data_IF_621745919334
#
_entry.id   IF_621745919334
#
_cell.length_a   1.000
_cell.length_b   1.000
_cell.length_c   1.000
_cell.angle_alpha   90.00
_cell.angle_beta   90.00
_cell.angle_gamma   90.00
#
_symmetry.space_group_name_H-M   'P 1'
#
loop_
_entity.id
_entity.type
_entity.pdbx_description
1 polymer ?
#
# COMPACT_ATOMS: atom_id res chain seq x y z
N UNK A 1 11.34 58.55 48.98
CA UNK A 1 12.88 58.58 49.15
C UNK A 1 13.21 57.76 48.68
N UNK A 2 14.41 57.91 48.33
CA UNK A 2 15.37 56.12 48.07
C UNK A 2 15.33 54.89 48.76
N UNK A 3 15.33 53.77 47.71
CA UNK A 3 16.07 52.89 47.46
C UNK A 3 16.22 52.20 46.14
N UNK A 4 17.22 51.90 45.29
CA UNK A 4 18.66 51.74 45.84
C UNK A 4 20.15 50.92 44.67
N UNK A 5 20.11 51.86 44.37
CA UNK A 5 21.08 50.82 43.09
C UNK A 5 22.10 50.00 43.05
N UNK A 6 21.52 48.65 42.85
CA UNK A 6 23.00 47.40 42.87
C UNK A 6 23.30 47.17 41.61
N UNK A 7 24.50 46.74 41.14
CA UNK A 7 25.36 46.88 39.45
C UNK A 7 24.61 45.30 39.16
N UNK A 8 24.41 45.64 38.30
CA UNK A 8 24.58 44.15 36.95
C UNK A 8 26.04 43.43 37.07
N UNK A 9 25.88 42.10 36.90
CA UNK A 9 26.83 41.11 37.27
C UNK A 9 27.86 41.11 36.28
N UNK A 10 29.17 41.30 35.54
CA UNK A 10 29.65 41.35 33.98
C UNK A 10 29.05 40.16 33.39
N UNK A 11 28.77 40.37 32.14
CA UNK A 11 29.11 39.60 30.92
C UNK A 11 30.48 38.84 31.08
N UNK A 12 30.13 37.32 31.47
CA UNK A 12 31.44 36.58 31.14
C UNK A 12 31.05 35.90 29.50
N UNK A 13 32.04 36.36 29.06
CA UNK A 13 32.15 35.53 27.51
C UNK A 13 32.49 34.41 27.80
N UNK A 14 31.70 33.88 27.51
CA UNK A 14 32.26 32.02 26.60
C UNK A 14 33.48 31.67 26.13
N UNK A 15 34.47 31.05 26.98
CA UNK A 15 35.26 30.88 26.06
C UNK A 15 35.01 29.08 26.00
N UNK A 16 35.07 28.85 24.92
CA UNK A 16 34.82 27.47 24.75
C UNK A 16 36.54 26.29 24.79
N UNK A 17 36.33 26.06 26.29
CA UNK A 17 37.58 25.09 26.55
C UNK A 17 36.75 23.72 27.22
N UNK A 18 37.77 22.82 26.66
CA UNK A 18 37.84 21.43 26.26
C UNK A 18 36.67 20.31 27.16
N UNK A 19 35.49 20.77 27.80
CA UNK A 19 34.77 20.29 28.27
C UNK A 19 33.61 19.79 27.34
N UNK A 20 33.98 20.04 26.13
CA UNK A 20 32.77 19.43 24.58
C UNK A 20 32.89 18.56 24.45
N UNK A 21 34.39 17.28 24.45
CA UNK A 21 34.85 16.38 23.78
C UNK A 21 34.48 15.38 25.25
N UNK A 22 34.33 15.41 26.33
CA UNK A 22 33.69 14.56 27.41
C UNK A 22 32.27 14.54 26.99
N UNK A 23 31.56 15.62 27.45
CA UNK A 23 29.97 15.67 27.46
C UNK A 23 29.66 14.72 25.77
N UNK A 24 30.25 15.34 24.61
CA UNK A 24 29.76 14.58 23.57
C UNK A 24 29.57 12.91 23.51
N UNK A 25 31.35 12.46 24.16
CA UNK A 25 31.28 11.03 24.33
C UNK A 25 30.37 10.23 25.42
N UNK A 26 30.23 11.13 26.46
CA UNK A 26 29.47 10.35 27.38
C UNK A 26 27.49 10.22 26.92
N UNK A 27 27.22 11.56 26.36
CA UNK A 27 26.14 11.76 25.42
C UNK A 27 26.03 10.24 24.62
N UNK A 28 27.21 10.17 23.35
CA UNK A 28 27.12 8.88 23.20
C UNK A 28 27.17 7.74 23.45
N UNK A 29 27.69 7.51 24.48
CA UNK A 29 27.79 6.39 25.13
C UNK A 29 26.24 6.53 26.05
N UNK A 30 25.54 7.03 26.46
CA UNK A 30 23.85 6.81 27.09
C UNK A 30 23.22 6.36 25.95
N UNK A 31 23.10 7.24 24.55
CA UNK A 31 22.37 7.01 23.71
C UNK A 31 22.59 5.33 22.91
N UNK A 32 23.98 5.00 23.23
CA UNK A 32 24.19 3.33 23.06
C UNK A 32 23.62 2.88 23.95
N UNK A 33 22.88 2.79 24.97
CA UNK A 33 22.07 1.69 25.91
C UNK A 33 20.93 1.44 25.21
N UNK A 34 20.46 0.41 25.70
CA UNK A 34 19.32 -0.38 25.01
C UNK A 34 17.47 0.85 25.31
N UNK A 35 18.47 1.33 26.48
CA UNK A 35 17.14 2.09 27.58
C UNK A 35 16.71 3.64 26.74
N UNK A 36 17.62 4.00 25.96
CA UNK A 36 17.72 5.19 25.41
C UNK A 36 17.63 4.88 23.54
N UNK A 37 17.17 3.58 23.36
CA UNK A 37 17.27 3.28 21.92
C UNK A 37 16.18 4.28 21.21
N UNK A 38 14.79 4.56 21.46
CA UNK A 38 13.75 5.22 21.25
C UNK A 38 14.18 6.65 20.87
N UNK A 39 15.06 7.37 22.11
CA UNK A 39 15.42 8.27 22.03
C UNK A 39 16.77 8.61 20.78
N UNK A 40 17.38 7.97 20.55
CA UNK A 40 18.45 7.48 19.44
C UNK A 40 17.45 7.51 17.90
N UNK A 41 16.83 6.88 18.02
CA UNK A 41 15.65 6.50 16.80
C UNK A 41 15.06 7.99 16.21
N UNK A 42 14.89 8.86 18.07
CA UNK A 42 14.23 9.94 17.04
C UNK A 42 14.87 11.20 16.35
N UNK A 43 16.27 10.84 16.81
CA UNK A 43 17.27 11.56 15.69
C UNK A 43 17.39 11.42 13.89
N UNK A 44 17.03 10.41 13.85
CA UNK A 44 16.53 10.04 12.64
C UNK A 44 15.20 10.29 11.80
N UNK A 45 14.64 9.98 12.74
CA UNK A 45 13.08 9.69 12.47
C UNK A 45 12.64 11.91 12.41
N UNK A 46 12.68 11.85 13.61
CA UNK A 46 11.96 13.52 13.33
C UNK A 46 12.94 14.67 13.57
N UNK A 47 14.01 14.36 14.74
CA UNK A 47 15.01 15.56 15.13
C UNK A 47 16.14 16.40 13.88
N UNK A 48 17.15 14.94 13.67
CA UNK A 48 17.40 15.40 12.30
C UNK A 48 17.28 14.95 11.06
N UNK A 49 15.99 14.52 10.94
CA UNK A 49 15.28 14.19 9.39
C UNK A 49 14.99 15.17 8.50
N UNK A 50 15.83 15.15 7.26
CA UNK A 50 15.93 16.10 6.25
C UNK A 50 14.74 15.55 4.84
N UNK A 51 13.50 16.41 5.23
CA UNK A 51 12.57 15.90 4.40
C UNK A 51 11.45 17.30 3.78
N UNK A 52 12.14 18.10 3.50
CA UNK A 52 11.57 19.63 3.19
C UNK A 52 10.33 19.25 2.37
N UNK A 53 9.90 18.36 1.76
CA UNK A 53 8.61 17.92 0.91
C UNK A 53 7.39 17.58 1.78
N UNK A 54 7.74 17.46 2.96
CA UNK A 54 6.98 16.49 4.27
C UNK A 54 6.92 17.45 5.78
N UNK A 55 7.57 18.44 5.60
CA UNK A 55 7.69 19.75 6.60
C UNK A 55 8.83 19.96 7.69
N UNK A 56 9.91 18.71 7.26
CA UNK A 56 11.02 18.69 7.63
C UNK A 56 12.38 19.45 7.13
N UNK A 57 12.08 21.02 6.79
CA UNK A 57 12.93 21.70 6.15
C UNK A 57 13.61 22.64 7.03
N UNK A 58 13.41 22.35 8.72
CA UNK A 58 14.22 23.00 9.22
C UNK A 58 16.51 23.03 8.96
N UNK A 59 16.51 21.93 9.08
CA UNK A 59 18.08 21.13 8.80
C UNK A 59 18.47 21.22 7.41
N UNK A 60 17.92 22.24 6.59
CA UNK A 60 18.41 21.86 4.98
C UNK A 60 19.51 22.92 5.05
N UNK A 61 19.95 23.94 6.00
CA UNK A 61 21.44 24.79 5.50
C UNK A 61 22.13 24.20 6.18
N UNK A 62 21.87 23.11 7.43
CA UNK A 62 22.91 22.55 8.38
C UNK A 62 22.64 21.37 8.05
N UNK A 63 22.59 20.33 6.71
CA UNK A 63 22.31 18.96 6.37
C UNK A 63 23.51 18.27 6.74
N UNK A 64 24.70 18.80 6.97
CA UNK A 64 26.14 18.22 6.55
C UNK A 64 26.41 17.97 8.23
N UNK A 65 26.11 18.79 8.66
CA UNK A 65 26.09 18.91 10.19
C UNK A 65 25.08 17.93 10.88
N UNK A 66 23.86 17.24 10.27
CA UNK A 66 23.05 16.89 10.98
C UNK A 66 23.40 15.21 10.44
N UNK A 67 23.84 14.82 9.31
CA UNK A 67 24.39 13.79 8.33
C UNK A 67 25.08 13.49 9.41
N UNK A 68 26.59 14.37 9.67
CA UNK A 68 27.89 13.86 10.62
C UNK A 68 27.17 13.42 11.94
N UNK A 69 25.83 14.12 12.56
CA UNK A 69 25.67 13.68 13.79
C UNK A 69 25.01 12.45 13.96
N UNK A 70 24.46 11.85 12.80
CA UNK A 70 24.07 10.66 12.52
C UNK A 70 24.73 9.62 12.72
N UNK A 71 25.76 10.14 11.54
CA UNK A 71 26.79 9.31 11.04
C UNK A 71 27.65 8.54 12.20
N UNK A 72 28.10 9.49 13.51
CA UNK A 72 28.50 9.80 14.52
C UNK A 72 27.63 8.85 16.22
N UNK A 73 26.71 8.68 15.99
CA UNK A 73 25.60 7.75 16.52
C UNK A 73 26.60 6.64 16.91
N UNK A 74 26.33 6.13 17.81
CA UNK A 74 26.99 4.68 18.29
C UNK A 74 26.74 2.85 17.53
N UNK A 75 27.42 2.46 17.48
CA UNK A 75 27.58 1.25 16.78
C UNK A 75 26.19 0.68 17.05
N UNK A 76 26.44 0.60 18.41
CA UNK A 76 24.94 -0.49 19.06
C UNK A 76 23.43 -0.29 18.42
N UNK A 77 23.55 1.47 17.92
CA UNK A 77 22.28 2.21 17.59
C UNK A 77 21.91 1.68 15.86
N UNK A 78 23.47 1.68 15.00
CA UNK A 78 23.71 2.28 14.19
C UNK A 78 23.54 0.35 13.45
N UNK A 79 24.15 -0.66 14.62
CA UNK A 79 23.77 -2.18 13.81
C UNK A 79 22.82 -2.78 14.32
N UNK A 80 21.91 -2.06 15.42
CA UNK A 80 20.72 -2.60 15.68
C UNK A 80 19.16 -2.23 15.60
N UNK A 81 19.64 -1.32 15.19
CA UNK A 81 17.99 -0.34 15.13
C UNK A 81 17.93 0.08 13.47
N UNK A 82 16.82 -0.79 12.81
CA UNK A 82 16.02 -0.75 11.64
C UNK A 82 15.62 0.80 11.06
N UNK A 83 14.73 1.42 12.42
CA UNK A 83 14.30 2.79 11.83
C UNK A 83 15.28 3.40 11.78
N UNK A 84 16.41 3.95 12.76
CA UNK A 84 17.65 4.54 12.77
C UNK A 84 18.49 4.74 11.28
N UNK A 85 18.65 3.07 10.73
CA UNK A 85 19.36 2.91 9.68
C UNK A 85 18.09 3.63 8.36
N UNK A 86 17.04 3.27 8.20
CA UNK A 86 16.07 3.17 7.13
C UNK A 86 15.99 5.05 7.15
N UNK A 87 16.06 5.36 8.26
CA UNK A 87 15.53 6.90 8.32
C UNK A 87 16.91 7.82 7.73
N UNK A 88 18.08 7.52 7.98
CA UNK A 88 19.39 7.96 7.96
C UNK A 88 19.18 7.87 6.53
N UNK A 89 19.16 6.49 5.68
CA UNK A 89 19.52 6.37 4.53
C UNK A 89 18.18 7.29 3.80
N UNK A 90 17.39 7.49 4.42
CA UNK A 90 16.14 8.23 3.72
C UNK A 90 16.50 10.25 3.27
N UNK A 91 17.35 10.15 4.29
CA UNK A 91 17.55 11.85 4.75
C UNK A 91 18.75 11.73 3.37
N UNK A 92 19.52 11.02 3.50
CA UNK A 92 20.80 10.66 2.49
C UNK A 92 20.35 10.82 1.02
N UNK A 93 19.42 10.18 1.21
CA UNK A 93 18.43 10.12 -0.75
C UNK A 93 18.12 11.66 -0.47
N UNK A 94 17.12 11.81 0.26
CA UNK A 94 16.49 13.35 -0.21
C UNK A 94 17.28 14.22 -0.36
N UNK A 95 18.46 14.11 0.19
CA UNK A 95 19.84 15.03 -0.15
C UNK A 95 20.57 14.74 -1.05
N UNK A 96 20.65 14.24 -1.91
CA UNK A 96 21.16 13.57 -3.38
C UNK A 96 19.98 14.00 -4.34
N UNK A 97 18.77 13.66 -4.29
CA UNK A 97 17.77 13.96 -5.10
C UNK A 97 17.52 15.18 -5.33
N UNK A 98 17.01 16.16 -4.01
CA UNK A 98 16.77 17.54 -4.13
C UNK A 98 17.52 18.51 -4.86
N UNK A 99 18.06 18.94 -6.12
CA UNK A 99 18.83 19.78 -6.44
C UNK A 99 18.82 21.12 -6.10
N UNK A 100 17.22 21.57 -6.15
CA UNK A 100 17.12 22.86 -5.81
C UNK A 100 17.43 23.25 -4.44
N UNK A 101 17.56 22.28 -3.14
CA UNK A 101 17.90 22.37 -1.77
C UNK A 101 19.28 22.22 -1.71
N UNK A 102 19.92 21.36 -2.85
CA UNK A 102 21.35 20.51 -1.47
C UNK A 102 22.15 20.93 -3.47
N UNK A 103 22.96 22.26 -3.24
CA UNK A 103 24.12 21.87 -4.60
C UNK A 103 25.37 21.21 -3.90
N UNK A 104 24.91 19.96 -4.55
CA UNK A 104 26.30 18.84 -4.11
C UNK A 104 26.13 18.42 -5.55
N UNK A 105 27.76 17.84 -5.75
CA UNK A 105 28.44 17.46 -7.51
C UNK A 105 27.41 15.82 -7.13
N UNK A 106 28.06 15.61 -8.50
CA UNK A 106 27.44 13.98 -9.20
C UNK A 106 28.35 13.19 -8.34
N UNK A 107 29.52 13.21 -8.07
CA UNK A 107 30.13 12.27 -7.19
C UNK A 107 29.85 12.26 -5.35
N UNK A 108 29.40 12.99 -5.24
CA UNK A 108 28.67 12.87 -3.85
C UNK A 108 27.13 12.76 -3.49
N UNK A 109 26.50 12.80 -5.08
CA UNK A 109 25.20 12.22 -4.84
C UNK A 109 25.45 10.88 -5.31
N UNK A 110 26.06 10.07 -5.93
CA UNK A 110 26.40 9.04 -5.63
C UNK A 110 26.90 8.34 -4.54
N UNK A 111 27.91 8.92 -3.70
CA UNK A 111 28.30 8.86 -2.58
C UNK A 111 27.07 8.05 -1.52
N UNK A 112 27.02 9.17 -1.19
CA UNK A 112 25.10 9.34 -0.10
C UNK A 112 23.86 8.24 -0.79
N UNK A 113 24.15 8.13 -1.87
CA UNK A 113 22.98 6.84 -3.02
C UNK A 113 23.51 5.27 -2.13
N UNK A 114 24.64 5.50 -2.64
CA UNK A 114 25.18 3.97 -2.40
C UNK A 114 25.32 3.74 -1.08
N UNK A 115 25.76 4.87 0.12
CA UNK A 115 25.61 4.82 1.57
C UNK A 115 23.93 4.34 1.89
N UNK A 116 23.23 5.58 1.65
CA UNK A 116 21.96 4.92 1.83
C UNK A 116 21.26 3.78 1.37
N UNK A 117 21.77 2.89 0.32
CA UNK A 117 21.32 1.64 -0.26
C UNK A 117 21.85 0.62 0.85
N UNK A 118 23.25 0.81 1.38
CA UNK A 118 23.90 -0.18 1.99
C UNK A 118 23.81 -0.10 3.50
N UNK A 119 22.48 0.96 4.24
CA UNK A 119 22.27 0.76 5.48
C UNK A 119 20.66 0.46 5.38
N UNK A 120 20.15 0.42 3.82
CA UNK A 120 18.77 -0.28 3.84
C UNK A 120 19.10 -2.34 3.89
N UNK A 121 20.08 -2.38 3.02
CA UNK A 121 20.08 -3.70 2.67
C UNK A 121 20.72 -4.42 4.50
N UNK A 122 21.69 -3.52 4.80
CA UNK A 122 22.21 -4.23 6.24
C UNK A 122 21.08 -4.08 7.57
N UNK A 123 19.97 -3.71 7.02
CA UNK A 123 18.69 -3.46 7.61
C UNK A 123 18.21 -4.76 7.76
N UNK A 124 17.70 -4.16 6.17
CA UNK A 124 17.10 -6.28 6.07
C UNK A 124 17.55 -7.59 5.89
N UNK A 125 19.24 -7.04 5.53
CA UNK A 125 19.62 -8.34 5.74
C UNK A 125 20.23 -9.00 7.48
N UNK A 126 20.78 -8.02 8.16
CA UNK A 126 21.57 -8.27 9.85
C UNK A 126 20.38 -7.80 10.39
N UNK A 127 19.46 -7.37 10.58
CA UNK A 127 18.59 -7.28 11.65
C UNK A 127 16.95 -7.17 11.35
N UNK A 128 16.34 -8.18 12.16
CA UNK A 128 15.07 -8.89 12.29
C UNK A 128 13.94 -8.07 12.43
N UNK A 129 13.17 -8.26 11.56
CA UNK A 129 11.55 -7.71 11.73
C UNK A 129 11.26 -7.58 12.99
N UNK A 130 10.50 -6.50 13.75
CA UNK A 130 9.87 -6.83 14.90
C UNK A 130 8.55 -5.95 14.49
N UNK A 131 7.12 -6.43 15.27
CA UNK A 131 5.85 -5.96 14.81
C UNK A 131 5.89 -4.57 15.07
N UNK A 132 6.44 -3.49 15.87
CA UNK A 132 6.30 -2.20 16.73
C UNK A 132 7.73 -1.68 15.92
N UNK A 133 8.73 -2.29 14.30
CA UNK A 133 9.19 -1.53 14.72
C UNK A 133 9.29 -1.46 12.83
N UNK A 134 10.61 -1.09 12.64
CA UNK A 134 10.69 -0.71 11.21
C UNK A 134 10.40 -2.05 10.16
N UNK A 135 9.33 -2.09 8.97
CA UNK A 135 8.97 -3.00 8.55
C UNK A 135 9.95 -3.47 7.22
N UNK A 136 9.84 -4.66 6.82
CA UNK A 136 10.29 -4.87 5.54
C UNK A 136 9.49 -4.70 4.68
N UNK A 137 8.49 -4.17 4.01
CA UNK A 137 7.64 -3.52 3.15
C UNK A 137 8.53 -1.83 3.29
N UNK A 138 8.43 -0.87 4.19
CA UNK A 138 8.93 0.39 4.28
C UNK A 138 10.67 0.59 3.70
N UNK A 139 11.13 -0.92 4.29
CA UNK A 139 12.84 -0.47 3.72
C UNK A 139 13.02 -0.78 2.29
N UNK A 140 12.28 -2.13 1.65
CA UNK A 140 12.50 -2.42 0.16
C UNK A 140 11.69 -1.10 -0.41
N UNK A 141 10.79 -0.53 0.23
CA UNK A 141 10.30 0.75 -1.31
C UNK A 141 11.26 1.56 -0.71
N UNK A 142 11.77 1.89 0.13
CA UNK A 142 13.05 3.16 0.02
C UNK A 142 13.86 2.34 -0.78
N UNK A 143 14.55 1.34 -0.65
CA UNK A 143 15.46 0.52 -1.26
C UNK A 143 15.23 0.75 -2.81
N UNK A 144 14.14 0.56 -3.32
CA UNK A 144 13.48 0.59 -4.42
C UNK A 144 14.02 2.23 -5.40
N UNK A 145 13.32 3.18 -4.29
CA UNK A 145 13.95 4.95 -4.74
C UNK A 145 15.41 5.21 -4.91
N UNK A 146 16.18 4.25 -3.56
CA UNK A 146 17.61 4.60 -3.88
C UNK A 146 18.45 3.80 -5.24
N UNK A 147 17.54 2.93 -5.44
CA UNK A 147 18.56 2.45 -7.05
C UNK A 147 17.88 3.14 -7.97
N UNK A 148 17.16 3.66 -7.97
CA UNK A 148 16.09 4.67 -9.24
C UNK A 148 16.97 5.63 -9.26
N UNK A 149 17.02 6.35 -7.80
CA UNK A 149 17.64 7.61 -7.92
C UNK A 149 19.06 7.35 -8.25
N UNK A 150 19.92 6.25 -8.11
CA UNK A 150 21.24 6.05 -8.37
C UNK A 150 21.49 5.61 -9.69
N UNK A 151 20.37 5.16 -10.44
CA UNK A 151 20.51 5.01 -11.84
C UNK A 151 20.16 6.14 -12.51
N UNK A 152 19.47 6.71 -12.32
CA UNK A 152 19.03 8.32 -13.07
C UNK A 152 20.87 9.13 -12.95
N UNK A 153 21.19 8.95 -11.59
CA UNK A 153 22.18 9.75 -11.35
C UNK A 153 23.66 9.21 -12.48
N UNK A 154 23.97 8.01 -12.73
CA UNK A 154 24.63 6.68 -13.24
C UNK A 154 24.50 7.20 -15.08
N UNK A 155 23.48 7.09 -15.46
CA UNK A 155 22.88 7.85 -16.17
C UNK A 155 23.85 9.07 -17.18
N UNK A 156 23.39 9.94 -15.85
CA UNK A 156 23.84 11.56 -16.20
C UNK A 156 25.67 11.36 -16.35
N UNK A 157 26.13 10.17 -15.42
CA UNK A 157 27.90 10.62 -15.62
C UNK A 157 28.15 9.69 -16.15
N UNK A 158 27.13 9.39 -17.80
CA UNK A 158 27.96 8.53 -18.54
C UNK A 158 28.09 7.23 -18.10
N UNK A 159 27.67 6.64 -17.59
CA UNK A 159 28.24 5.33 -16.50
C UNK A 159 27.59 3.87 -17.94
N UNK A 160 28.64 2.81 -17.55
CA UNK A 160 27.70 1.76 -18.73
C UNK A 160 26.44 1.28 -18.74
N UNK A 161 25.97 1.25 -19.51
CA UNK A 161 24.70 0.51 -19.97
C UNK A 161 24.71 -0.84 -18.72
N UNK A 162 25.45 -1.45 -18.53
CA UNK A 162 25.41 -2.85 -17.64
C UNK A 162 25.52 -2.21 -16.63
N UNK A 163 25.80 -1.19 -15.97
CA UNK A 163 26.26 -1.02 -14.60
C UNK A 163 24.32 -0.22 -14.37
N UNK A 164 23.78 0.92 -15.15
CA UNK A 164 22.45 0.90 -15.36
C UNK A 164 21.04 0.13 -15.29
N UNK A 165 21.34 -1.21 -16.43
CA UNK A 165 21.01 -2.16 -16.85
C UNK A 165 20.81 -3.14 -14.54
N UNK A 166 22.01 -3.16 -14.02
CA UNK A 166 22.23 -3.71 -13.17
C UNK A 166 21.42 -2.86 -11.82
N UNK A 167 21.22 -2.12 -11.90
CA UNK A 167 20.65 -1.02 -10.62
C UNK A 167 19.31 -1.03 -10.86
N UNK A 168 18.43 -0.89 -12.43
CA UNK A 168 16.89 -0.89 -12.38
C UNK A 168 16.37 -2.42 -12.37
N UNK A 169 17.57 -3.60 -12.61
CA UNK A 169 16.97 -4.88 -12.18
C UNK A 169 16.58 -5.06 -10.48
N UNK A 170 17.68 -4.19 -9.63
CA UNK A 170 17.80 -4.21 -8.27
C UNK A 170 16.89 -3.64 -7.92
N UNK A 171 16.39 -2.36 -8.43
CA UNK A 171 15.08 -1.61 -8.36
C UNK A 171 13.92 -1.99 -8.27
N UNK A 172 13.90 -3.07 -9.57
CA UNK A 172 12.27 -4.13 -9.77
C UNK A 172 12.46 -4.98 -8.82
N UNK A 173 13.50 -5.94 -8.19
CA UNK A 173 13.09 -6.64 -7.35
C UNK A 173 12.51 -6.07 -6.21
N UNK A 174 13.38 -5.16 -5.61
CA UNK A 174 13.00 -4.23 -4.27
C UNK A 174 11.46 -3.57 -4.89
N UNK A 175 11.11 -3.33 -5.55
CA UNK A 175 9.94 -3.06 -5.80
C UNK A 175 8.97 -4.17 -5.57
N UNK A 176 9.08 -4.94 -6.33
CA UNK A 176 8.37 -6.56 -6.63
C UNK A 176 8.23 -6.93 -5.32
N UNK A 177 9.42 -6.84 -4.50
CA UNK A 177 8.92 -7.31 -2.51
C UNK A 177 8.44 -6.70 -2.15
N UNK A 178 8.30 -5.20 -1.97
CA UNK A 178 8.20 -4.50 -1.43
C UNK A 178 6.21 -4.53 -1.78
N UNK A 179 5.71 -4.47 -3.45
CA UNK A 179 4.61 -5.16 -3.82
C UNK A 179 3.60 -6.25 -3.16
N UNK A 180 4.48 -7.07 -2.93
CA UNK A 180 4.38 -8.62 -2.72
C UNK A 180 3.52 -8.53 -1.12
N UNK A 181 4.26 -7.66 -0.02
CA UNK A 181 4.27 -7.23 1.32
C UNK A 181 2.99 -6.91 1.70
N UNK A 182 3.12 -6.17 0.52
CA UNK A 182 1.31 -4.93 1.05
C UNK A 182 1.12 -4.15 -0.32
N UNK A 183 0.41 -5.33 -1.22
CA UNK A 183 -0.04 -4.54 -2.84
C UNK A 183 -1.08 -3.92 -2.69
N UNK A 184 -1.73 -3.29 -1.19
CA UNK A 184 -3.08 -2.53 -0.98
C UNK A 184 -2.40 -1.13 -0.61
N UNK A 185 -1.01 -0.67 -0.47
CA UNK A 185 -0.21 0.33 0.03
C UNK A 185 0.07 1.35 -1.04
N UNK A 186 -1.07 2.42 -0.98
CA UNK A 186 -0.86 3.01 -2.01
C UNK A 186 0.46 4.10 -2.37
N UNK A 187 1.47 4.27 -1.51
CA UNK A 187 2.77 4.64 -1.87
C UNK A 187 3.84 3.37 -2.59
N UNK A 188 3.88 2.28 -2.15
CA UNK A 188 3.91 1.08 -2.66
C UNK A 188 3.74 0.82 -4.31
N UNK A 189 2.27 0.36 -4.48
CA UNK A 189 1.67 0.75 -5.75
C UNK A 189 2.29 1.71 -6.58
N UNK A 190 2.48 2.98 -6.72
CA UNK A 190 2.94 4.15 -7.36
C UNK A 190 4.32 3.64 -7.81
N UNK A 191 5.37 3.00 -6.41
CA UNK A 191 6.52 2.71 -7.04
C UNK A 191 6.78 1.45 -8.09
N UNK A 192 5.56 0.64 -7.97
CA UNK A 192 5.78 -0.36 -8.72
C UNK A 192 4.80 0.04 -9.99
N UNK A 193 4.68 0.80 -10.09
CA UNK A 193 3.54 1.31 -11.32
C UNK A 193 4.81 1.77 -12.03
N UNK A 194 5.52 2.82 -11.43
CA UNK A 194 6.39 3.65 -12.04
C UNK A 194 7.72 2.84 -12.48
N UNK A 195 8.00 1.74 -11.47
CA UNK A 195 8.61 0.88 -12.42
C UNK A 195 8.89 0.09 -13.72
N UNK A 196 7.42 -0.69 -13.68
CA UNK A 196 6.83 -1.14 -14.68
C UNK A 196 6.27 -0.03 -16.12
N UNK A 197 6.25 1.66 -15.75
CA UNK A 197 6.35 2.04 -16.65
C UNK A 197 7.49 2.34 -17.57
N UNK A 198 8.54 1.62 -17.05
CA UNK A 198 10.08 2.00 -16.79
C UNK A 198 10.57 1.47 -17.65
N UNK A 199 10.11 -0.06 -17.31
CA UNK A 199 10.15 -1.18 -17.97
C UNK A 199 9.50 -1.23 -19.27
N UNK A 200 8.75 -0.91 -19.54
CA UNK A 200 7.65 -1.04 -20.32
C UNK A 200 8.22 -0.19 -21.63
N UNK A 201 9.23 1.11 -21.29
CA UNK A 201 9.75 2.14 -22.21
C UNK A 201 10.59 1.27 -22.71
N UNK A 202 11.46 0.33 -21.89
CA UNK A 202 13.31 -0.60 -22.12
C UNK A 202 12.66 -1.70 -22.85
N UNK A 203 11.86 -2.07 -22.78
CA UNK A 203 11.32 -3.77 -23.41
C UNK A 203 10.14 -3.52 -24.25
N UNK A 204 9.94 -3.25 -25.28
CA UNK A 204 9.17 -2.98 -25.95
C UNK A 204 8.29 -4.24 -25.78
N UNK A 205 8.95 -5.57 -26.44
CA UNK A 205 7.98 -6.87 -25.51
C UNK A 205 7.15 -7.59 -24.73
N UNK A 206 7.62 -6.62 -23.39
CA UNK A 206 6.84 -6.26 -22.31
C UNK A 206 6.32 -5.47 -22.11
N UNK A 207 6.02 -4.08 -23.20
CA UNK A 207 5.25 -3.21 -22.87
C UNK A 207 3.95 -3.42 -22.57
N UNK A 208 3.14 -4.21 -23.56
CA UNK A 208 1.65 -4.44 -23.54
C UNK A 208 1.25 -5.06 -21.69
N UNK A 209 1.94 -6.20 -21.40
CA UNK A 209 1.83 -6.36 -20.15
C UNK A 209 2.29 -5.85 -19.29
N UNK A 210 3.14 -5.17 -19.39
CA UNK A 210 3.51 -3.76 -17.60
C UNK A 210 2.43 -2.92 -17.87
N UNK A 211 1.90 -2.49 -19.11
CA UNK A 211 0.97 -0.87 -18.85
C UNK A 211 -0.30 -1.72 -18.38
N UNK A 212 -0.78 -2.91 -18.75
CA UNK A 212 -2.18 -3.64 -18.06
C UNK A 212 -2.09 -3.83 -16.34
N UNK A 213 -0.73 -3.91 -16.19
CA UNK A 213 -0.32 -4.26 -14.88
C UNK A 213 -0.66 -3.20 -14.16
N UNK A 214 -0.01 -1.96 -14.58
CA UNK A 214 -0.09 -0.46 -14.13
C UNK A 214 -1.44 -0.25 -14.15
N UNK A 215 -2.18 -0.20 -15.19
CA UNK A 215 -3.64 0.02 -14.83
C UNK A 215 -4.29 -0.87 -14.05
N UNK A 216 -4.53 -1.78 -13.59
CA UNK A 216 -5.06 -2.96 -12.65
C UNK A 216 -5.12 -2.21 -11.27
N UNK A 217 -3.49 -2.49 -10.96
CA UNK A 217 -3.47 -1.81 -9.61
C UNK A 217 -2.79 -0.42 -9.25
N UNK A 218 -3.36 0.55 -10.41
CA UNK A 218 -3.06 1.89 -10.40
C UNK A 218 -5.17 2.65 -10.18
N UNK A 219 -5.46 2.02 -10.93
CA UNK A 219 -7.31 2.06 -10.85
C UNK A 219 -7.37 1.36 -9.43
N UNK A 220 -7.45 -0.06 -9.04
CA UNK A 220 -7.47 -0.43 -7.15
C UNK A 220 -7.52 0.22 -6.44
N UNK A 221 -5.93 1.36 -6.66
CA UNK A 221 -5.66 2.42 -5.74
C UNK A 221 -6.37 3.45 -5.49
N UNK A 222 -6.41 4.08 -6.72
CA UNK A 222 -7.50 5.36 -6.84
C UNK A 222 -9.03 4.99 -6.33
N UNK A 223 -9.55 4.13 -6.78
CA UNK A 223 -10.49 4.00 -5.65
C UNK A 223 -11.63 3.83 -4.54
N UNK A 224 -10.06 3.56 -3.71
CA UNK A 224 -10.02 3.41 -2.55
C UNK A 224 -9.04 4.85 -1.35
N UNK A 225 -8.39 5.51 -2.82
CA UNK A 225 -7.77 7.01 -1.87
C UNK A 225 -8.13 7.86 -2.04
N UNK A 226 -8.80 8.23 -0.39
CA UNK A 226 -9.38 9.66 -0.16
C UNK A 226 -8.99 10.82 -0.57
N UNK A 227 -7.15 10.93 -0.79
CA UNK A 227 -6.40 12.29 -1.11
C UNK A 227 -6.54 12.72 -2.30
N UNK A 228 -7.35 13.88 -2.97
CA UNK A 228 -7.15 14.11 -4.18
C UNK A 228 -5.88 14.20 -4.85
N UNK A 229 -5.11 14.45 -4.27
CA UNK A 229 -3.77 14.85 -4.99
C UNK A 229 -2.93 13.46 -5.19
N UNK A 230 -2.93 12.81 -4.30
CA UNK A 230 -2.74 11.03 -4.83
C UNK A 230 -3.34 10.64 -5.42
N UNK A 231 -4.86 10.91 -5.48
CA UNK A 231 -5.56 10.32 -6.86
C UNK A 231 -5.02 10.65 -8.02
N UNK A 232 -4.25 11.84 -8.42
CA UNK A 232 -4.08 12.39 -9.60
C UNK A 232 -2.62 12.20 -9.69
N UNK A 233 -1.47 11.99 -8.63
CA UNK A 233 -0.83 11.29 -9.00
C UNK A 233 -0.78 9.73 -9.59
N UNK A 234 -1.47 9.07 -9.23
CA UNK A 234 -1.83 7.91 -9.60
C UNK A 234 -2.51 7.73 -11.12
N UNK A 235 -3.34 8.64 -11.07
CA UNK A 235 -4.06 8.81 -12.60
C UNK A 235 -3.34 9.06 -13.77
N UNK A 236 -2.16 10.28 -13.50
CA UNK A 236 -0.84 10.48 -13.90
C UNK A 236 -0.26 8.60 -14.79
N UNK A 237 -0.01 7.89 -14.14
CA UNK A 237 0.37 6.70 -14.29
C UNK A 237 -0.46 5.43 -15.28
N UNK A 238 -2.12 5.91 -14.79
CA UNK A 238 -2.79 5.24 -16.00
C UNK A 238 -2.69 5.70 -17.11
N UNK A 239 -2.42 7.13 -16.75
CA UNK A 239 -2.11 7.47 -18.18
C UNK A 239 -1.13 7.47 -19.41
N UNK A 240 -0.13 7.10 -18.66
CA UNK A 240 1.33 6.85 -18.92
C UNK A 240 1.28 5.55 -19.89
N UNK A 241 0.22 4.44 -18.79
CA UNK A 241 -0.07 3.16 -19.39
C UNK A 241 -0.69 3.02 -20.58
N UNK A 242 -1.82 4.02 -20.93
CA UNK A 242 -2.77 3.82 -21.70
C UNK A 242 -2.02 4.45 -22.85
N UNK A 243 -1.37 5.88 -22.65
CA UNK A 243 0.22 6.07 -24.02
C UNK A 243 0.70 5.02 -24.27
N UNK A 244 1.40 4.00 -23.55
CA UNK A 244 1.67 3.13 -24.01
C UNK A 244 1.08 2.36 -25.12
N UNK A 245 0.18 1.60 -24.88
CA UNK A 245 -0.73 0.84 -25.22
C UNK A 245 -1.37 1.37 -26.44
N UNK A 246 -1.71 2.53 -26.66
CA UNK A 246 -2.35 3.26 -27.19
C UNK A 246 -0.98 3.42 -28.69
N UNK A 247 0.29 3.83 -28.24
CA UNK A 247 1.41 3.31 -29.31
C UNK A 247 1.43 2.20 -29.78
N UNK A 248 0.94 1.12 -28.83
CA UNK A 248 1.64 -0.56 -29.43
C UNK A 248 0.15 -0.64 -30.58
N UNK A 249 -0.47 0.61 -30.50
CA UNK A 249 -1.93 -0.09 -31.32
C UNK A 249 -1.81 0.46 -32.72
N UNK A 250 -1.00 1.10 -33.45
CA UNK A 250 -0.79 1.56 -34.90
C UNK A 250 -0.58 0.40 -35.28
N UNK A 251 0.20 -1.01 -35.13
CA UNK A 251 0.27 -1.99 -36.00
C UNK A 251 -1.17 -2.82 -36.16
N UNK A 252 -1.57 -2.62 -35.09
CA UNK A 252 -3.22 -3.60 -34.64
C UNK A 252 -4.88 -2.99 -35.28
N UNK A 253 -4.35 -1.88 -35.90
CA UNK A 253 -6.39 -1.10 -36.00
C UNK A 253 -7.02 -1.86 -37.14
N UNK A 254 -6.47 -2.91 -37.81
CA UNK A 254 -7.47 -3.52 -38.62
C UNK A 254 -8.08 -5.11 -38.58
N UNK A 255 -7.83 -5.53 -37.47
CA UNK A 255 -8.14 -6.93 -37.10
C UNK A 255 -9.27 -6.84 -35.76
N UNK A 256 -10.67 -7.39 -36.51
CA UNK A 256 -11.96 -7.32 -35.27
C UNK A 256 -11.83 -8.20 -34.02
N UNK A 257 -11.10 -9.68 -34.62
CA UNK A 257 -10.84 -10.69 -33.62
C UNK A 257 -9.26 -10.54 -33.45
N UNK A 258 -8.79 -10.78 -31.98
CA UNK A 258 -7.31 -10.63 -31.31
C UNK A 258 -6.96 -11.97 -32.11
N UNK A 259 -5.57 -11.64 -32.82
CA UNK A 259 -4.70 -13.06 -32.68
C UNK A 259 -3.74 -13.77 -31.78
N UNK A 260 -3.61 -11.99 -30.61
CA UNK A 260 -2.71 -12.76 -29.51
C UNK A 260 -3.56 -12.33 -28.12
N UNK A 261 -3.28 -12.78 -27.02
CA UNK A 261 -2.93 -11.90 -25.91
C UNK A 261 -3.49 -10.76 -25.70
N UNK A 262 -1.74 -10.26 -25.88
CA UNK A 262 -1.62 -8.99 -26.21
C UNK A 262 -2.52 -7.97 -27.04
N UNK A 263 -3.02 -8.38 -28.49
CA UNK A 263 -4.61 -7.57 -29.17
C UNK A 263 -5.69 -8.21 -28.46
N UNK A 264 -5.69 -8.91 -27.62
CA UNK A 264 -7.56 -8.95 -26.57
C UNK A 264 -7.09 -7.94 -25.82
N UNK A 265 -6.12 -7.61 -25.55
CA UNK A 265 -6.12 -6.96 -23.98
C UNK A 265 -5.82 -5.37 -24.51
N UNK A 266 -5.09 -5.43 -25.44
CA UNK A 266 -5.57 -3.62 -26.40
C UNK A 266 -6.87 -2.88 -27.26
N UNK A 267 -7.84 -4.44 -27.14
CA UNK A 267 -8.91 -3.77 -28.05
C UNK A 267 -9.59 -3.63 -26.91
N UNK A 268 -9.40 -4.70 -25.63
CA UNK A 268 -10.31 -4.19 -24.80
C UNK A 268 -10.20 -2.78 -23.89
N UNK A 269 -8.69 -2.22 -23.97
CA UNK A 269 -8.46 -1.18 -23.48
C UNK A 269 -9.10 0.30 -24.55
N UNK A 270 -8.74 -0.17 -26.00
CA UNK A 270 -9.38 0.73 -26.82
C UNK A 270 -10.68 1.04 -26.91
N UNK A 271 -11.57 -0.14 -26.07
CA UNK A 271 -13.16 -0.02 -26.07
C UNK A 271 -13.33 0.77 -24.68
N UNK A 272 -12.59 0.79 -24.34
CA UNK A 272 -12.47 1.39 -22.64
C UNK A 272 -12.35 3.17 -22.75
N UNK A 273 -11.03 3.41 -23.84
CA UNK A 273 -10.85 4.85 -24.02
C UNK A 273 -11.45 5.64 -24.82
N UNK A 274 -12.65 4.71 -26.00
CA UNK A 274 -13.00 5.00 -27.33
C UNK A 274 -13.59 6.88 -26.91
N UNK A 275 -13.71 7.15 -27.79
CA UNK A 275 -13.99 8.75 -27.72
C UNK A 275 -13.76 9.47 -26.33
N UNK A 276 -12.50 8.90 -25.28
CA UNK A 276 -12.28 9.98 -24.39
C UNK A 276 -11.31 11.09 -24.64
N UNK A 277 -12.01 12.54 -24.89
CA UNK A 277 -10.74 13.36 -24.93
C UNK A 277 -9.60 13.45 -23.96
N UNK A 278 -9.47 12.99 -22.60
CA UNK A 278 -8.76 13.63 -21.79
C UNK A 278 -9.14 12.22 -20.74
N UNK A 279 -8.06 11.71 -20.24
CA UNK A 279 -8.07 10.07 -19.27
C UNK A 279 -7.48 10.83 -18.26
N UNK A 280 -7.12 11.88 -18.17
CA UNK A 280 -5.94 12.70 -16.84
C UNK A 280 -7.11 13.25 -15.40
N UNK A 281 -6.63 12.05 -14.43
CA UNK A 281 -7.52 12.32 -13.60
C UNK A 281 -9.10 11.72 -13.23
N UNK A 282 -8.92 10.53 -14.34
CA UNK A 282 -9.97 9.66 -14.67
C UNK A 282 -9.75 8.41 -13.61
N UNK A 283 -10.45 8.21 -12.73
CA UNK A 283 -10.55 6.12 -12.60
C UNK A 283 -11.45 5.71 -13.37
N UNK A 284 -11.46 4.45 -12.74
CA UNK A 284 -12.57 3.57 -14.23
C UNK A 284 -13.62 3.78 -13.86
N UNK A 285 -14.37 4.34 -13.17
CA UNK A 285 -16.04 4.64 -12.51
C UNK A 285 -16.16 5.88 -13.30
N UNK A 286 -15.24 6.67 -13.84
CA UNK A 286 -15.48 7.73 -14.92
C UNK A 286 -15.22 7.53 -16.15
N UNK A 287 -15.11 6.66 -16.59
CA UNK A 287 -15.03 6.01 -17.85
C UNK A 287 -16.92 5.24 -18.75
N UNK A 288 -17.01 6.15 -19.79
CA UNK A 288 -19.05 6.14 -20.00
C UNK A 288 -18.99 4.36 -19.76
N UNK A 289 -20.09 4.21 -19.41
CA UNK A 289 -20.70 2.86 -19.15
C UNK A 289 -20.97 2.18 -20.45
N UNK A 290 -20.88 2.88 -21.45
CA UNK A 290 -21.37 1.50 -22.64
C UNK A 290 -19.53 1.19 -23.28
N UNK A 291 -18.89 1.87 -22.75
CA UNK A 291 -17.37 1.70 -22.85
C UNK A 291 -16.64 0.30 -21.97
N UNK A 292 -17.41 0.55 -20.34
CA UNK A 292 -16.58 -0.14 -19.46
C UNK A 292 -17.37 -1.68 -19.57
N UNK A 293 -18.74 -1.54 -20.26
CA UNK A 293 -19.24 -3.50 -20.65
C UNK A 293 -18.89 -3.65 -21.64
N UNK A 294 -18.30 -3.07 -23.20
CA UNK A 294 -17.97 -3.01 -24.29
C UNK A 294 -16.11 -4.25 -23.60
N UNK A 295 -15.78 -3.02 -22.88
CA UNK A 295 -14.21 -3.66 -22.32
C UNK A 295 -14.12 -5.03 -21.91
N UNK A 296 -15.34 -4.42 -20.92
CA UNK A 296 -14.99 -6.13 -19.89
C UNK A 296 -15.58 -7.38 -21.07
N UNK A 297 -16.47 -7.36 -21.95
CA UNK A 297 -16.97 -8.22 -22.82
C UNK A 297 -15.52 -8.68 -23.80
N UNK A 298 -14.66 -7.89 -24.30
CA UNK A 298 -13.91 -8.27 -24.82
C UNK A 298 -12.43 -8.85 -23.71
N UNK A 299 -12.69 -8.57 -22.64
CA UNK A 299 -11.50 -9.10 -22.34
C UNK A 299 -12.14 -10.28 -21.48
N UNK A 300 -13.43 -10.98 -21.74
CA UNK A 300 -13.68 -12.46 -21.42
C UNK A 300 -13.77 -13.27 -22.72
N UNK A 301 -12.81 -12.58 -23.50
CA UNK A 301 -12.08 -14.03 -24.92
C UNK A 301 -11.24 -14.52 -24.38
N UNK A 302 -11.67 -16.08 -25.01
CA UNK A 302 -11.05 -16.95 -24.86
C UNK A 302 -9.38 -16.87 -24.69
N UNK A 303 -8.44 -16.17 -25.45
CA UNK A 303 -7.10 -15.74 -25.25
C UNK A 303 -7.21 -15.50 -24.00
N UNK A 304 -7.82 -14.96 -23.49
CA UNK A 304 -7.43 -14.23 -22.13
C UNK A 304 -7.55 -14.70 -20.70
N UNK A 305 -8.36 -16.14 -20.85
CA UNK A 305 -9.18 -17.45 -19.54
C UNK A 305 -8.31 -17.25 -18.39
N UNK A 306 -6.92 -17.53 -19.35
CA UNK A 306 -5.59 -17.94 -18.73
C UNK A 306 -4.90 -16.55 -17.88
N UNK A 307 -5.30 -15.40 -18.66
CA UNK A 307 -4.23 -13.95 -18.26
C UNK A 307 -4.64 -13.20 -16.85
N UNK A 308 -4.25 -13.37 -15.77
CA UNK A 308 -4.74 -12.86 -14.22
C UNK A 308 -4.86 -11.42 -14.90
N UNK A 309 -4.05 -10.81 -15.40
CA UNK A 309 -4.36 -9.11 -15.40
C UNK A 309 -5.75 -8.73 -16.05
N UNK A 310 -5.90 -9.89 -17.24
CA UNK A 310 -7.43 -9.64 -17.90
C UNK A 310 -8.48 -10.09 -16.80
N UNK A 311 -8.32 -10.93 -16.16
CA UNK A 311 -9.47 -11.29 -14.86
C UNK A 311 -9.37 -10.27 -14.50
N UNK A 312 -8.79 -9.77 -13.44
CA UNK A 312 -8.43 -8.92 -12.80
C UNK A 312 -9.25 -7.22 -13.10
N UNK A 313 -8.48 -6.83 -14.50
CA UNK A 313 -9.49 -5.63 -15.20
C UNK A 313 -10.95 -6.00 -15.21
N UNK A 314 -11.61 -7.15 -15.69
CA UNK A 314 -12.64 -7.39 -15.84
C UNK A 314 -13.37 -7.53 -14.77
N UNK A 315 -12.98 -8.11 -13.55
CA UNK A 315 -13.54 -8.58 -12.15
C UNK A 315 -13.95 -6.74 -11.55
N UNK A 316 -12.71 -5.99 -11.97
CA UNK A 316 -12.71 -4.33 -11.33
C UNK A 316 -14.04 -3.69 -12.35
N UNK A 317 -13.84 -4.05 -13.62
CA UNK A 317 -14.90 -3.38 -14.56
C UNK A 317 -16.61 -3.85 -14.19
N UNK A 318 -16.56 -5.31 -13.75
CA UNK A 318 -18.05 -6.07 -13.40
C UNK A 318 -18.25 -5.28 -11.81
N UNK A 319 -17.41 -5.00 -10.78
CA UNK A 319 -17.89 -4.81 -9.76
C UNK A 319 -18.67 -3.10 -10.34
N UNK A 320 -17.86 -2.54 -10.95
CA UNK A 320 -19.01 -1.14 -11.25
C UNK A 320 -20.25 -1.48 -11.92
N UNK A 321 -20.11 -2.23 -13.54
CA UNK A 321 -21.23 -2.00 -14.20
C UNK A 321 -22.74 -3.45 -13.44
N UNK A 322 -22.20 -4.12 -12.95
CA UNK A 322 -23.11 -5.77 -12.31
C UNK A 322 -22.64 -5.68 -11.22
N UNK A 323 -22.66 -4.43 -9.83
CA UNK A 323 -22.68 -4.46 -8.55
C UNK A 323 -23.08 -5.63 -7.50
N UNK A 324 -24.41 -6.23 -8.18
CA UNK A 324 -25.11 -7.58 -7.56
C UNK A 324 -24.91 -8.64 -7.78
N UNK A 325 -24.11 -8.92 -9.29
CA UNK A 325 -24.24 -10.14 -9.76
C UNK A 325 -22.96 -10.86 -8.96
N UNK A 326 -22.80 -11.12 -7.50
CA UNK A 326 -21.78 -11.99 -6.88
C UNK A 326 -21.60 -13.37 -7.68
N UNK A 327 -22.12 -14.18 -8.44
CA UNK A 327 -22.42 -15.15 -8.76
C UNK A 327 -21.09 -14.81 -9.52
N UNK A 328 -20.89 -13.74 -10.78
CA UNK A 328 -19.78 -13.69 -11.36
C UNK A 328 -18.62 -12.73 -10.93
N UNK A 329 -18.71 -12.21 -10.03
CA UNK A 329 -17.77 -11.44 -9.35
C UNK A 329 -16.81 -12.25 -8.54
N UNK A 330 -17.72 -13.51 -7.79
CA UNK A 330 -17.17 -14.59 -7.05
C UNK A 330 -16.20 -15.36 -8.27
N UNK A 331 -16.73 -15.87 -9.40
CA UNK A 331 -15.89 -16.80 -10.51
C UNK A 331 -14.77 -16.17 -10.79
N UNK A 332 -14.51 -14.52 -11.16
CA UNK A 332 -13.55 -14.24 -11.35
C UNK A 332 -12.56 -14.30 -10.49
N UNK A 333 -13.14 -13.34 -8.58
CA UNK A 333 -12.11 -13.94 -7.85
C UNK A 333 -11.21 -14.80 -7.90
N UNK A 334 -11.93 -16.42 -8.11
CA UNK A 334 -11.82 -17.49 -7.94
C UNK A 334 -10.45 -18.04 -8.98
N UNK A 335 -10.79 -17.53 -10.01
CA UNK A 335 -9.81 -17.51 -11.28
C UNK A 335 -8.80 -16.51 -10.84
N UNK A 336 -8.94 -15.69 -10.32
CA UNK A 336 -7.11 -15.03 -9.63
C UNK A 336 -7.08 -15.33 -8.99
N UNK A 337 -8.12 -16.24 -7.46
CA UNK A 337 -7.07 -17.20 -6.53
C UNK A 337 -5.89 -18.40 -7.03
N UNK A 338 -6.82 -18.79 -8.26
CA UNK A 338 -5.87 -20.10 -8.57
C UNK A 338 -4.89 -19.91 -9.63
N UNK A 339 -4.91 -18.27 -9.69
CA UNK A 339 -3.46 -17.95 -10.61
C UNK A 339 -2.16 -17.17 -10.11
N UNK A 340 -1.45 -17.48 -10.68
CA UNK A 340 -0.05 -17.28 -10.03
C UNK A 340 0.16 -15.38 -9.24
N UNK A 341 -0.99 -14.89 -9.69
CA UNK A 341 -0.88 -13.18 -9.30
C UNK A 341 -1.13 -13.04 -7.86
N UNK A 342 -0.39 -11.89 -7.39
CA UNK A 342 -0.83 -11.12 -5.41
C UNK A 342 -2.04 -11.00 -5.47
N UNK A 343 -2.47 -12.34 -5.08
CA UNK A 343 -4.08 -11.81 -4.47
C UNK A 343 -4.17 -11.57 -3.13
N UNK A 344 -4.65 -9.91 -3.34
CA UNK A 344 -4.46 -8.57 -2.13
C UNK A 344 -5.28 -9.63 -0.86
N UNK A 345 -4.68 -8.57 0.11
CA UNK A 345 -6.31 -8.71 1.44
C UNK A 345 -6.63 -8.25 1.15
N UNK A 346 -7.34 -7.51 -0.08
CA UNK A 346 -8.84 -6.74 -0.11
C UNK A 346 -9.26 -7.39 -0.57
N UNK A 347 -8.54 -8.22 -1.91
CA UNK A 347 -9.39 -9.39 -2.91
C UNK A 347 -9.73 -10.57 -1.78
N UNK A 348 -8.97 -10.72 -1.20
CA UNK A 348 -9.34 -11.80 -0.08
C UNK A 348 -10.60 -11.58 1.29
N UNK A 349 -10.67 -10.16 0.83
CA UNK A 349 -11.70 -10.30 1.98
C UNK A 349 -12.76 -9.93 1.04
N UNK A 350 -13.09 -9.42 -0.13
CA UNK A 350 -13.95 -9.44 -0.81
C UNK A 350 -14.67 -10.76 -1.40
N UNK A 351 -13.57 -11.91 -1.58
CA UNK A 351 -13.36 -13.06 -1.77
C UNK A 351 -14.44 -13.73 -0.64
N UNK A 352 -14.12 -13.69 0.52
CA UNK A 352 -14.89 -14.65 1.39
C UNK A 352 -15.94 -13.66 2.11
N UNK A 353 -16.41 -12.61 1.89
CA UNK A 353 -17.53 -11.77 1.88
C UNK A 353 -18.82 -12.41 0.34
N UNK A 354 -17.87 -12.52 -0.36
CA UNK A 354 -18.97 -12.88 -1.59
C UNK A 354 -19.36 -14.76 -1.26
N UNK A 355 -18.00 -15.37 -1.00
CA UNK A 355 -18.24 -16.35 -0.13
C UNK A 355 -19.58 -16.44 0.36
N UNK A 356 -20.07 -16.39 1.69
CA UNK A 356 -21.11 -15.65 2.12
C UNK A 356 -22.35 -15.70 1.61
N UNK A 357 -22.44 -14.73 0.39
CA UNK A 357 -23.41 -14.03 -0.04
C UNK A 357 -23.78 -15.07 -1.20
N UNK A 358 -22.99 -16.22 -1.99
CA UNK A 358 -23.87 -17.21 -2.59
C UNK A 358 -23.89 -18.34 -1.43
N UNK A 359 -23.73 -18.32 -0.28
CA UNK A 359 -24.26 -19.72 0.39
C UNK A 359 -23.13 -20.68 0.59
N UNK A 360 -21.11 -20.53 0.56
CA UNK A 360 -20.56 -21.48 0.69
C UNK A 360 -19.90 -20.61 2.61
N UNK A 361 -20.77 -20.85 3.10
CA UNK A 361 -20.39 -20.53 4.37
C UNK A 361 -19.05 -20.77 5.24
N UNK A 362 -18.75 -21.91 5.43
CA UNK A 362 -17.78 -22.76 5.88
C UNK A 362 -16.58 -22.36 5.17
N UNK A 363 -16.83 -22.46 3.93
CA UNK A 363 -15.05 -21.46 3.30
C UNK A 363 -14.89 -20.61 3.62
N UNK A 364 -16.08 -19.42 3.34
CA UNK A 364 -15.88 -18.28 4.26
C UNK A 364 -15.52 -17.77 5.55
N UNK A 365 -15.98 -18.98 6.31
CA UNK A 365 -15.43 -18.79 7.89
C UNK A 365 -13.68 -18.95 7.95
N UNK A 366 -13.64 -20.07 6.93
CA UNK A 366 -12.03 -20.25 6.98
C UNK A 366 -10.70 -19.27 6.81
N UNK A 367 -11.63 -18.60 5.43
CA UNK A 367 -10.78 -17.49 4.80
C UNK A 367 -11.08 -16.23 5.92
N UNK A 368 -11.82 -15.73 6.65
CA UNK A 368 -12.25 -15.47 7.78
C UNK A 368 -10.93 -15.46 9.16
N UNK A 369 -10.40 -16.64 9.21
CA UNK A 369 -9.83 -17.17 10.39
C UNK A 369 -8.46 -16.79 10.11
N UNK A 370 -7.85 -16.86 8.93
CA UNK A 370 -6.81 -16.42 7.98
C UNK A 370 -6.35 -15.27 7.86
N UNK A 371 -7.60 -13.86 7.89
CA UNK A 371 -7.51 -12.93 7.86
C UNK A 371 -7.65 -12.20 8.97
N UNK A 372 -7.77 -12.51 10.05
CA UNK A 372 -7.61 -12.29 11.20
C UNK A 372 -6.06 -12.72 12.42
N UNK A 373 -5.64 -13.57 11.66
CA UNK A 373 -4.50 -13.38 11.90
C UNK A 373 -3.52 -12.71 10.83
N UNK A 374 -3.68 -12.56 9.70
CA UNK A 374 -3.12 -11.80 8.52
C UNK A 374 -3.23 -10.16 9.67
N UNK A 375 -4.38 -9.74 10.00
CA UNK A 375 -4.22 -8.43 10.42
C UNK A 375 -4.18 -7.87 11.94
N UNK A 376 -3.25 -9.39 12.52
CA UNK A 376 -2.39 -9.37 13.87
C UNK A 376 -0.57 -8.68 13.56
N UNK A 377 -0.40 -9.24 12.28
CA UNK A 377 0.82 -9.65 11.78
C UNK A 377 1.05 -8.03 10.86
N UNK A 378 0.73 -7.44 10.55
CA UNK A 378 0.61 -6.44 10.00
C UNK A 378 0.14 -5.32 9.64
N UNK A 379 0.66 -4.08 9.15
CA UNK A 379 -0.60 -2.71 8.98
C UNK A 379 -1.41 -2.69 7.65
N UNK A 380 -2.27 -3.72 7.36
CA UNK A 380 -3.21 -3.46 6.03
C UNK A 380 -4.12 -3.21 6.19
N UNK A 381 -4.57 -2.10 5.52
CA UNK A 381 -6.15 -1.40 4.99
C UNK A 381 -6.79 -1.89 4.46
N UNK A 382 -7.73 -2.74 4.81
CA UNK A 382 -8.81 -3.26 3.60
C UNK A 382 -10.54 -2.20 4.11
N UNK A 383 -11.06 -2.46 3.55
CA UNK A 383 -12.51 -1.72 3.74
C UNK A 383 -13.64 -2.72 2.83
N UNK A 384 -14.84 -2.76 3.85
CA UNK A 384 -15.74 -3.49 3.04
C UNK A 384 -16.86 -2.70 2.26
N UNK A 385 -16.52 -3.12 1.28
CA UNK A 385 -16.84 -2.42 0.17
C UNK A 385 -18.82 -2.33 0.85
N UNK A 386 -19.58 -1.34 0.34
CA UNK A 386 -20.94 -0.95 0.76
C UNK A 386 -21.94 -2.19 -0.10
N UNK A 387 -22.06 -2.47 -1.12
CA UNK A 387 -22.36 -3.71 -2.07
C UNK A 387 -22.30 -4.83 -0.51
N UNK A 388 -21.06 -5.33 0.17
CA UNK A 388 -21.33 -6.36 0.10
C UNK A 388 -21.38 -6.16 1.84
N UNK A 389 -21.68 -5.03 2.35
CA UNK A 389 -22.13 -4.52 3.54
C UNK A 389 -22.74 -5.24 4.67
N UNK A 390 -23.77 -5.93 4.10
CA UNK A 390 -25.13 -6.89 4.38
C UNK A 390 -25.06 -7.71 3.76
N UNK A 391 -25.50 -9.24 4.63
CA UNK A 391 -25.84 -9.90 4.08
C UNK A 391 -27.66 -9.83 3.43
N UNK A 392 -27.25 -10.00 2.12
CA UNK A 392 -28.75 -10.05 0.95
C UNK A 392 -29.48 -11.06 0.70
N UNK A 393 -30.82 -10.70 0.63
CA UNK A 393 -31.84 -11.97 0.44
C UNK A 393 -31.12 -12.53 -1.00
N UNK A 394 -31.70 -13.67 -1.92
CA UNK A 394 -31.24 -14.54 -2.84
C UNK A 394 -31.18 -13.53 -3.84
N UNK A 395 -31.95 -12.66 -4.28
CA UNK A 395 -32.82 -11.95 -5.51
C UNK A 395 -32.20 -10.52 -4.99
N UNK A 396 -31.19 -10.19 -4.00
CA UNK A 396 -30.02 -9.02 -4.08
C UNK A 396 -30.93 -7.55 -3.60
N UNK A 397 -32.18 -7.52 -3.54
CA UNK A 397 -32.59 -6.56 -3.82
C UNK A 397 -32.97 -5.69 -1.71
N UNK A 398 -32.82 -7.05 -1.34
CA UNK A 398 -33.04 -6.44 0.50
C UNK A 398 -32.28 -7.20 1.57
N UNK A 399 -31.96 -6.51 2.40
CA UNK A 399 -31.42 -7.17 3.53
C UNK A 399 -32.16 -8.76 3.79
N UNK A 400 -31.24 -9.93 4.20
CA UNK A 400 -31.68 -10.94 4.48
C UNK A 400 -31.72 -11.26 6.32
N UNK A 401 -33.39 -11.09 6.24
CA UNK A 401 -33.37 -11.17 7.68
C UNK A 401 -32.96 -12.90 8.38
N UNK A 402 -32.55 -12.80 9.49
CA UNK A 402 -31.60 -14.42 10.00
C UNK A 402 -32.29 -14.55 11.19
N UNK A 403 -32.37 -15.69 11.61
CA UNK A 403 -32.83 -16.51 12.84
C UNK A 403 -31.86 -16.99 13.74
N UNK A 404 -31.42 -16.38 14.68
CA UNK A 404 -30.14 -16.97 15.41
C UNK A 404 -30.74 -17.39 16.85
N UNK A 405 -29.74 -18.53 17.38
CA UNK A 405 -30.46 -19.29 18.76
C UNK A 405 -28.66 -19.01 19.08
N UNK A 406 -29.11 -18.37 20.18
CA UNK A 406 -28.12 -17.62 21.69
C UNK A 406 -27.43 -19.41 21.79
N UNK A 407 -26.12 -19.21 22.00
CA UNK A 407 -24.86 -20.22 22.91
C UNK A 407 -24.43 -19.62 24.43
N UNK A 408 -24.62 -20.69 25.18
CA UNK A 408 -23.63 -20.41 26.32
C UNK A 408 -22.22 -20.21 25.81
N UNK A 409 -21.68 -18.84 26.29
CA UNK A 409 -20.55 -18.51 26.13
C UNK A 409 -20.26 -17.60 27.29
N UNK A 410 -18.26 -17.56 26.96
CA UNK A 410 -17.72 -16.43 28.25
C UNK A 410 -17.97 -15.46 27.97
N UNK A 411 -18.04 -14.41 28.52
CA UNK A 411 -18.31 -13.16 29.06
C UNK A 411 -17.99 -12.01 28.30
N UNK A 412 -16.63 -12.29 27.56
CA UNK A 412 -16.05 -11.38 26.75
C UNK A 412 -16.63 -11.12 25.31
N UNK A 413 -17.29 -12.35 24.49
CA UNK A 413 -17.95 -12.53 23.29
C UNK A 413 -18.91 -13.23 23.31
N UNK A 414 -20.09 -12.56 23.60
CA UNK A 414 -21.77 -13.08 22.88
C UNK A 414 -21.80 -13.85 21.33
N UNK A 415 -22.28 -15.10 21.32
CA UNK A 415 -22.07 -15.79 20.12
C UNK A 415 -23.71 -16.17 20.29
N UNK A 416 -24.03 -16.74 18.80
CA UNK A 416 -25.27 -16.91 17.78
C UNK A 416 -24.82 -17.85 17.18
N UNK A 417 -25.72 -19.35 16.78
CA UNK A 417 -25.75 -20.10 15.78
C UNK A 417 -26.66 -19.13 14.71
N UNK A 418 -26.33 -19.03 13.79
CA UNK A 418 -27.39 -18.30 12.25
C UNK A 418 -27.86 -19.50 11.80
N UNK A 419 -28.72 -19.67 11.38
CA UNK A 419 -29.56 -20.91 10.99
C UNK A 419 -29.12 -20.62 9.19
N UNK A 420 -29.49 -19.68 8.71
CA UNK A 420 -29.15 -19.05 7.12
C UNK A 420 -27.59 -19.47 6.75
N UNK A 421 -27.00 -19.09 7.83
CA UNK A 421 -25.73 -19.38 7.27
C UNK A 421 -25.11 -21.02 7.87
N UNK A 422 -25.95 -22.01 8.05
CA UNK A 422 -25.65 -23.22 8.27
C UNK A 422 -25.24 -23.54 9.86
N UNK A 423 -25.73 -22.97 10.80
CA UNK A 423 -25.40 -22.68 11.97
C UNK A 423 -23.76 -22.19 12.09
N UNK A 424 -23.36 -21.80 11.49
CA UNK A 424 -22.47 -20.93 11.90
C UNK A 424 -22.18 -19.69 12.81
N UNK A 425 -21.38 -20.36 13.73
CA UNK A 425 -21.17 -19.11 14.86
C UNK A 425 -20.75 -17.37 14.61
N UNK A 426 -21.57 -16.66 14.74
CA UNK A 426 -21.52 -15.28 14.62
C UNK A 426 -21.65 -14.54 15.98
N UNK A 427 -20.72 -13.51 16.04
CA UNK A 427 -20.57 -12.43 17.35
C UNK A 427 -22.02 -11.79 17.22
N UNK A 428 -22.07 -11.23 18.60
CA UNK A 428 -23.37 -10.15 18.58
C UNK A 428 -23.04 -9.40 19.90
N UNK A 429 -23.75 -7.93 19.90
CA UNK A 429 -23.08 -7.35 21.06
C UNK A 429 -25.10 -7.00 21.52
N UNK A 430 -24.92 -7.51 22.70
CA UNK A 430 -26.50 -7.71 23.92
C UNK A 430 -27.47 -6.35 23.88
N UNK A 431 -26.12 -5.40 23.80
CA UNK A 431 -26.85 -3.85 24.13
C UNK A 431 -26.95 -2.94 22.83
N UNK A 432 -26.94 -3.99 21.69
CA UNK A 432 -27.73 -3.46 20.51
C UNK A 432 -28.89 -3.69 20.10
N UNK A 433 -29.68 -5.34 21.19
CA UNK A 433 -30.67 -4.98 20.98
C UNK A 433 -31.37 -4.96 22.09
N UNK A 434 -31.13 -3.83 22.85
CA UNK A 434 -31.56 -3.09 23.66
C UNK A 434 -31.93 -4.34 24.88
N UNK A 435 -31.34 -5.02 25.42
CA UNK A 435 -31.30 -5.82 26.37
C UNK A 435 -29.52 -5.95 27.00
N UNK A 436 -29.79 -6.32 28.33
CA UNK A 436 -28.26 -7.01 28.89
C UNK A 436 -28.14 -7.88 29.21
N UNK A 437 -28.70 -8.79 28.86
CA UNK A 437 -28.28 -10.42 28.60
C UNK A 437 -29.34 -11.49 27.88
N UNK A 438 -28.98 -12.11 27.62
CA UNK A 438 -29.98 -13.36 26.77
C UNK A 438 -29.66 -14.75 27.47
N UNK A 439 -30.46 -15.54 27.62
CA UNK A 439 -30.35 -16.81 28.01
C UNK A 439 -29.98 -17.87 27.18
N UNK A 440 -29.08 -18.81 27.12
CA UNK A 440 -28.69 -19.49 26.05
C UNK A 440 -29.77 -20.24 25.75
N UNK A 441 -29.69 -20.93 24.17
CA UNK A 441 -31.00 -21.18 23.49
C UNK A 441 -32.38 -20.45 23.18
N UNK A 442 -32.31 -19.06 23.64
CA UNK A 442 -33.15 -18.16 23.33
C UNK A 442 -33.08 -18.05 21.74
N UNK A 443 -34.07 -17.43 21.02
CA UNK A 443 -33.70 -17.30 19.90
C UNK A 443 -34.56 -15.74 19.51
N UNK A 444 -33.38 -14.96 18.59
CA UNK A 444 -33.71 -13.84 18.19
C UNK A 444 -33.67 -13.68 16.72
N UNK A 445 -34.04 -12.32 15.99
CA UNK A 445 -34.10 -12.38 14.89
C UNK A 445 -33.64 -10.84 14.55
N UNK A 446 -32.90 -11.01 13.27
CA UNK A 446 -31.65 -9.82 13.30
C UNK A 446 -31.27 -9.77 11.62
N UNK A 447 -30.34 -9.06 11.58
CA UNK A 447 -29.72 -8.83 10.04
C UNK A 447 -28.21 -9.00 10.59
N UNK A 448 -27.51 -9.65 9.34
CA UNK A 448 -25.77 -9.79 9.33
C UNK A 448 -25.36 -8.66 8.57
N UNK A 449 -24.65 -7.69 9.42
CA UNK A 449 -23.58 -6.89 8.64
C UNK A 449 -22.19 -7.47 8.77
N UNK A 450 -21.43 -7.16 8.09
CA UNK A 450 -20.06 -7.69 7.64
C UNK A 450 -18.91 -6.60 8.24
N UNK A 451 -17.72 -7.34 8.48
CA UNK A 451 -16.61 -6.07 9.08
C UNK A 451 -15.65 -6.99 8.45
N UNK A 452 -14.53 -6.19 8.61
CA UNK A 452 -13.23 -6.36 7.95
C UNK A 452 -12.59 -8.13 8.82
N UNK A 453 -12.74 -8.22 10.14
CA UNK A 453 -12.77 -9.60 10.77
C UNK A 453 -13.94 -10.60 10.78
N UNK A 454 -14.91 -10.57 9.66
CA UNK A 454 -16.30 -11.27 9.46
C UNK A 454 -17.32 -10.68 9.92
N UNK A 455 -18.41 -11.83 9.95
CA UNK A 455 -20.53 -11.26 10.11
C UNK A 455 -20.11 -11.33 11.78
N UNK A 456 -21.04 -10.03 11.63
CA UNK A 456 -21.85 -9.59 12.99
C UNK A 456 -23.14 -9.84 13.03
N UNK A 457 -23.93 -10.19 13.76
CA UNK A 457 -25.44 -10.20 13.89
C UNK A 457 -25.92 -8.68 14.21
N UNK A 458 -26.40 -8.18 14.33
CA UNK A 458 -27.65 -6.89 14.01
C UNK A 458 -28.45 -6.75 14.38
N UNK A 459 -29.50 -6.19 15.27
CA UNK A 459 -30.43 -6.02 15.25
C UNK A 459 -31.63 -5.40 14.08
N UNK A 460 -32.53 -5.73 14.04
CA UNK A 460 -33.84 -5.62 12.69
C UNK A 460 -33.99 -3.91 12.45
N UNK A 461 -34.07 -3.18 13.66
CA UNK A 461 -33.81 -1.88 13.92
C UNK A 461 -32.37 -1.27 13.50
N UNK A 462 -31.17 -2.36 13.05
CA UNK A 462 -30.40 -1.22 12.74
C UNK A 462 -30.10 -0.87 11.09
N UNK A 463 -29.80 0.86 11.48
CA UNK A 463 -29.85 1.47 10.22
C UNK A 463 -29.35 1.68 8.93
N UNK A 464 -29.64 1.47 8.32
CA UNK A 464 -28.13 1.98 6.72
C UNK A 464 -27.37 3.17 7.12
N UNK A 465 -26.09 3.11 7.39
CA UNK A 465 -25.41 3.68 7.61
C UNK A 465 -24.27 4.06 6.41
#
# INVERSE_FOLDING_TARGET
QNRGNSPSPPRRELRLEPAGATKRLYFRTLLGQAVNRAIAEEFAISIFKIDPDHGHANFVPFWREALAALDEMPKTVRGTSRAFLHHSAVSRRRIAKQEDYFPIDSDERVQLLERAIGDIQYALDFIPATPEGESDLNLYNSLAHAYQDLADEEVKRGASEVRIIALRNKAHDATQRAYRANPDNSFVVETYARSLISDAKMLPEKAGGNAIEVLNIVYAAMDRDRSGQRRFALAKLADSAIGILLNLELDSHLRKDPSSEVDALILAIVALARDVRRTEGMGLGDFPSGNRIQAAKLLSHPLLHGNPQAVRLRYSLTVLDESYNFESQLELLQALQDGATVFSPQMRLEFALLLQQCGRHHEAERLFRELRRLWKEGDHYVEVPDRLRWLLTPDRMSRRQVTARIVAGDESRRIAKIRELQDTKVPFRPQEFSRQSFAPGSVIRGYISFGHNGPLLRPITAVQS
#
